data_IF_973119179052
#
_entry.id   IF_973119179052
#
_cell.length_a   1.000
_cell.length_b   1.000
_cell.length_c   1.000
_cell.angle_alpha   90.00
_cell.angle_beta   90.00
_cell.angle_gamma   90.00
#
_symmetry.space_group_name_H-M   'P 1'
#
loop_
_entity.id
_entity.type
_entity.pdbx_description
1 polymer ?
#
# COMPACT_ATOMS: atom_id res chain seq x y z
N UNK A 1 0.00 15.02 4.23
CA UNK A 1 0.88 15.27 5.09
C UNK A 1 0.84 13.63 4.77
N UNK A 2 1.85 12.71 5.23
CA UNK A 2 1.87 11.87 5.89
C UNK A 2 3.29 11.54 6.50
N UNK A 3 2.67 11.13 8.19
CA UNK A 3 3.63 10.77 9.11
C UNK A 3 4.06 9.51 8.93
N UNK A 4 5.73 9.73 9.72
CA UNK A 4 6.95 8.98 9.17
C UNK A 4 6.41 7.43 10.01
N UNK A 5 5.54 7.33 10.83
CA UNK A 5 5.24 6.35 12.02
C UNK A 5 4.31 5.74 11.55
N UNK A 6 3.13 6.37 10.67
CA UNK A 6 1.93 5.59 10.29
C UNK A 6 2.28 4.01 9.07
N UNK A 7 1.51 2.98 9.52
CA UNK A 7 1.34 1.86 8.69
C UNK A 7 0.20 2.27 7.64
N UNK A 8 0.45 2.35 6.70
CA UNK A 8 -0.65 2.82 5.18
C UNK A 8 -0.64 1.53 4.34
N UNK A 9 -1.91 1.51 4.76
CA UNK A 9 -2.32 0.86 3.19
C UNK A 9 -2.75 1.20 2.04
N UNK A 10 -2.59 1.42 0.99
CA UNK A 10 -2.05 1.66 0.01
C UNK A 10 -3.22 0.99 -1.12
N UNK A 11 -4.38 1.91 -1.28
CA UNK A 11 -5.68 0.79 -1.70
C UNK A 11 -6.01 1.88 -3.59
N UNK A 12 -6.80 1.19 -3.99
CA UNK A 12 -7.17 1.40 -5.29
C UNK A 12 -7.41 0.55 -6.58
N UNK A 13 -7.94 1.11 -7.61
CA UNK A 13 -8.00 -0.19 -8.59
C UNK A 13 -6.86 -0.12 -9.04
N UNK A 14 -7.00 -1.51 -9.59
CA UNK A 14 -5.65 -1.68 -10.61
C UNK A 14 -5.70 -0.73 -11.99
N UNK A 15 -4.36 -0.45 -12.50
CA UNK A 15 -4.01 0.14 -13.10
C UNK A 15 -3.99 1.84 -12.86
N UNK A 16 -4.54 2.16 -11.51
CA UNK A 16 -4.67 3.90 -10.96
C UNK A 16 -3.36 4.21 -10.55
N UNK A 17 -1.95 3.65 -10.71
CA UNK A 17 -1.28 4.25 -10.61
C UNK A 17 -0.53 3.78 -9.31
N UNK A 18 -0.92 3.07 -8.26
CA UNK A 18 0.17 2.73 -7.30
C UNK A 18 1.40 2.45 -7.34
N UNK A 19 1.79 1.40 -8.33
CA UNK A 19 3.17 1.09 -8.52
C UNK A 19 3.73 3.00 -8.76
N UNK A 20 3.28 3.32 -9.89
CA UNK A 20 3.86 4.80 -10.14
C UNK A 20 4.07 5.71 -9.07
N UNK A 21 3.03 5.23 -8.61
CA UNK A 21 3.32 6.71 -7.16
C UNK A 21 4.54 6.12 -6.12
N UNK A 22 4.85 4.94 -6.17
CA UNK A 22 5.69 4.69 -5.18
C UNK A 22 7.04 4.89 -5.85
N UNK A 23 6.75 4.65 -7.15
CA UNK A 23 8.36 5.03 -8.09
C UNK A 23 8.63 6.63 -7.92
N UNK A 24 7.36 7.23 -8.08
CA UNK A 24 7.31 8.67 -7.70
C UNK A 24 8.66 8.93 -6.65
N UNK A 25 8.20 8.65 -5.35
CA UNK A 25 8.71 8.06 -4.04
C UNK A 25 9.95 8.05 -4.07
N UNK A 26 10.28 7.14 -5.06
CA UNK A 26 11.75 6.52 -4.98
C UNK A 26 12.69 7.19 -6.19
N UNK A 27 12.29 8.43 -6.67
CA UNK A 27 12.58 9.40 -7.46
C UNK A 27 13.18 8.69 -9.31
N UNK A 28 12.21 8.07 -9.00
CA UNK A 28 12.35 6.87 -10.50
C UNK A 28 11.99 7.36 -11.85
N UNK A 29 10.63 8.43 -11.32
CA UNK A 29 10.17 9.31 -12.69
C UNK A 29 9.66 10.93 -12.43
N UNK A 30 10.14 11.32 -13.43
CA UNK A 30 9.93 13.31 -13.43
C UNK A 30 9.08 13.14 -13.12
N UNK A 31 8.71 14.59 -12.09
CA UNK A 31 7.34 14.91 -12.14
C UNK A 31 7.47 16.82 -11.73
N UNK A 32 6.21 17.12 -11.81
CA UNK A 32 6.36 18.47 -11.51
C UNK A 32 5.45 18.41 -9.99
N UNK A 33 6.59 19.44 -9.63
CA UNK A 33 5.99 20.01 -7.71
C UNK A 33 7.19 19.55 -7.38
N UNK A 34 7.00 19.36 -5.72
CA UNK A 34 8.07 19.55 -4.66
C UNK A 34 7.65 17.74 -4.02
N UNK A 35 8.70 16.63 -3.77
CA UNK A 35 8.16 15.78 -2.83
C UNK A 35 8.88 16.40 -1.03
N UNK A 36 8.23 16.94 -0.29
CA UNK A 36 9.34 17.33 0.73
C UNK A 36 9.13 15.84 1.77
N UNK A 37 10.92 15.16 1.67
CA UNK A 37 10.66 14.32 2.87
C UNK A 37 11.76 14.32 3.79
N UNK A 38 11.90 14.03 5.00
CA UNK A 38 12.79 13.74 6.22
C UNK A 38 13.21 12.54 6.08
N UNK A 39 12.71 11.52 5.28
CA UNK A 39 13.29 9.78 5.41
C UNK A 39 14.03 9.40 3.89
N UNK A 40 14.58 8.49 4.26
CA UNK A 40 15.18 8.29 2.83
C UNK A 40 13.61 6.61 2.60
N UNK A 41 14.01 6.58 1.17
CA UNK A 41 12.84 5.32 0.57
C UNK A 41 13.47 4.08 0.50
N UNK A 42 13.30 2.72 1.13
CA UNK A 42 13.25 1.19 0.92
C UNK A 42 12.34 0.74 -0.15
N UNK A 43 12.43 0.13 -0.83
CA UNK A 43 11.62 -0.75 -1.70
C UNK A 43 11.15 -2.04 -1.44
N UNK A 44 10.74 -2.92 -1.27
CA UNK A 44 10.17 -4.35 -1.32
C UNK A 44 9.26 -4.66 -2.75
N UNK A 45 9.70 -5.73 -3.11
CA UNK A 45 10.64 -6.29 -3.27
C UNK A 45 11.74 -5.90 -3.44
N UNK A 46 12.58 -6.42 -2.89
CA UNK A 46 14.01 -5.73 -3.07
C UNK A 46 15.06 -6.81 -4.06
N UNK A 47 15.55 -6.01 -5.20
CA UNK A 47 16.34 -6.64 -6.57
C UNK A 47 17.77 -7.21 -6.45
N UNK A 48 17.43 -8.69 -5.75
CA UNK A 48 18.60 -9.70 -5.57
C UNK A 48 19.78 -10.05 -6.69
N UNK A 49 20.53 -9.56 -7.13
CA UNK A 49 21.20 -9.59 -8.53
C UNK A 49 21.89 -10.93 -8.84
N UNK A 50 22.88 -11.22 -7.74
CA UNK A 50 23.00 -13.03 -7.50
C UNK A 50 22.60 -13.56 -6.65
N UNK A 51 21.47 -14.70 -6.62
CA UNK A 51 21.15 -15.31 -5.84
C UNK A 51 22.04 -16.69 -5.18
N UNK A 52 23.26 -16.96 -6.14
CA UNK A 52 23.83 -17.83 -5.27
C UNK A 52 24.96 -17.71 -4.26
N UNK A 53 25.04 -16.63 -3.90
CA UNK A 53 25.55 -15.79 -2.86
C UNK A 53 24.73 -16.09 -1.50
N UNK A 54 25.53 -16.15 -0.52
CA UNK A 54 25.08 -16.51 0.75
C UNK A 54 24.30 -15.35 1.14
N UNK A 55 23.32 -16.00 2.09
CA UNK A 55 22.13 -14.96 2.38
C UNK A 55 23.00 -13.83 3.25
N UNK A 56 23.82 -14.10 4.40
CA UNK A 56 23.89 -13.11 5.03
C UNK A 56 24.94 -11.85 4.10
N UNK A 57 25.76 -12.16 3.20
CA UNK A 57 26.25 -11.29 2.51
C UNK A 57 25.18 -10.39 1.72
N UNK A 58 24.24 -10.58 1.11
CA UNK A 58 23.13 -10.38 0.60
C UNK A 58 22.18 -9.43 1.31
N UNK A 59 22.20 -9.69 2.45
CA UNK A 59 21.36 -8.44 4.03
C UNK A 59 22.26 -7.63 4.16
N UNK A 60 23.51 -7.95 4.71
CA UNK A 60 24.73 -6.94 4.95
C UNK A 60 24.47 -5.66 3.90
N UNK A 61 24.37 -6.06 2.46
CA UNK A 61 24.18 -5.28 1.43
C UNK A 61 22.93 -4.19 1.44
N UNK A 62 21.93 -5.00 1.77
CA UNK A 62 20.60 -4.25 2.31
C UNK A 62 20.80 -3.17 3.47
N UNK A 63 21.08 -3.72 4.70
CA UNK A 63 20.91 -2.96 5.38
C UNK A 63 22.37 -2.93 6.26
N UNK A 64 23.40 -2.58 5.54
CA UNK A 64 25.60 -2.57 5.86
C UNK A 64 25.25 -1.65 7.21
N UNK A 65 24.88 -1.36 7.93
CA UNK A 65 24.62 -0.72 9.20
C UNK A 65 24.18 -1.84 10.75
N UNK A 66 23.36 -2.69 10.00
CA UNK A 66 22.89 -3.20 11.22
C UNK A 66 23.91 -4.96 11.30
N UNK A 67 23.95 -4.94 12.49
CA UNK A 67 24.72 -5.98 13.53
C UNK A 67 24.00 -7.48 12.67
N UNK A 68 24.67 -8.43 13.08
CA UNK A 68 24.48 -9.86 13.08
C UNK A 68 23.24 -10.65 13.84
N UNK A 69 23.33 -9.97 15.32
CA UNK A 69 22.40 -10.24 15.86
C UNK A 69 20.90 -9.53 15.79
N UNK A 70 21.20 -8.40 15.68
CA UNK A 70 19.53 -7.56 14.75
C UNK A 70 18.97 -8.47 14.02
N UNK A 71 19.78 -8.93 13.03
CA UNK A 71 19.32 -9.62 11.68
C UNK A 71 18.61 -10.81 12.32
N UNK A 72 19.06 -11.84 13.25
CA UNK A 72 18.84 -12.70 14.24
C UNK A 72 17.76 -12.77 15.12
N UNK A 73 17.76 -11.67 15.48
CA UNK A 73 16.41 -11.17 16.38
C UNK A 73 15.28 -11.04 15.68
N UNK A 74 15.47 -10.33 14.61
CA UNK A 74 14.01 -9.84 13.43
C UNK A 74 13.90 -11.42 12.68
N UNK A 75 14.95 -12.29 12.37
CA UNK A 75 14.14 -13.15 11.69
C UNK A 75 13.50 -14.49 13.08
N UNK A 76 13.67 -14.67 14.11
CA UNK A 76 13.37 -14.70 15.41
C UNK A 76 11.60 -14.26 15.26
N UNK A 77 11.10 -13.33 15.08
CA UNK A 77 9.96 -12.42 14.90
C UNK A 77 9.26 -12.80 13.64
N UNK A 78 10.08 -13.50 12.89
CA UNK A 78 9.59 -13.71 11.28
C UNK A 78 9.22 -15.62 11.22
N UNK A 79 9.33 -15.91 12.19
CA UNK A 79 9.57 -17.58 12.47
C UNK A 79 10.80 -17.68 11.27
N UNK A 80 11.69 -17.74 11.45
CA UNK A 80 12.77 -17.94 10.16
C UNK A 80 13.73 -18.62 11.05
N UNK A 81 14.41 -19.61 10.54
CA UNK A 81 15.64 -20.26 11.54
C UNK A 81 16.92 -19.41 11.26
N UNK A 82 18.05 -19.49 12.06
CA UNK A 82 18.44 -18.66 11.55
C UNK A 82 19.68 -18.96 10.94
N UNK A 83 19.77 -20.30 10.50
CA UNK A 83 20.24 -21.18 9.75
C UNK A 83 20.53 -20.88 7.99
N UNK A 84 19.55 -20.16 7.47
CA UNK A 84 19.16 -19.44 6.39
C UNK A 84 19.87 -18.60 6.28
N UNK A 85 20.95 -17.62 7.65
CA UNK A 85 21.79 -16.49 6.38
C UNK A 85 23.55 -17.28 6.05
N UNK A 86 23.59 -18.60 6.88
CA UNK A 86 24.74 -19.24 6.45
C UNK A 86 24.36 -20.03 4.96
N UNK A 87 23.27 -19.95 4.51
CA UNK A 87 22.97 -20.91 3.27
C UNK A 87 22.36 -19.57 1.78
N UNK A 88 23.15 -20.32 0.61
CA UNK A 88 23.13 -19.74 -0.47
C UNK A 88 21.75 -19.30 -0.54
N UNK A 89 21.34 -17.71 -0.98
CA UNK A 89 19.86 -17.31 -0.81
C UNK A 89 18.78 -18.09 -2.36
N UNK A 90 19.32 -18.74 -2.63
CA UNK A 90 18.90 -19.68 -4.22
C UNK A 90 17.99 -20.57 -3.39
N UNK A 91 18.64 -21.36 -2.32
CA UNK A 91 18.20 -22.35 -1.63
C UNK A 91 17.34 -22.59 0.01
N UNK A 92 16.82 -20.80 -0.08
CA UNK A 92 15.57 -20.57 0.65
C UNK A 92 14.20 -20.64 0.19
N UNK A 93 13.56 -20.96 0.50
CA UNK A 93 11.78 -20.90 0.18
C UNK A 93 11.15 -19.61 -0.32
N UNK A 94 10.50 -19.18 -1.40
CA UNK A 94 10.29 -18.00 -1.68
C UNK A 94 9.67 -17.15 -0.33
N UNK A 95 8.94 -17.94 0.47
CA UNK A 95 8.73 -17.68 2.07
C UNK A 95 9.77 -16.87 3.02
N UNK A 96 10.81 -17.34 3.04
CA UNK A 96 11.87 -17.28 3.50
C UNK A 96 12.60 -16.34 3.27
N UNK A 97 12.37 -16.39 1.62
CA UNK A 97 13.30 -14.97 1.21
C UNK A 97 12.73 -13.60 0.84
N UNK A 98 10.94 -13.85 1.06
CA UNK A 98 10.77 -12.22 1.84
C UNK A 98 10.42 -12.11 2.79
N UNK A 99 10.89 -13.02 3.72
CA UNK A 99 10.87 -12.71 5.43
C UNK A 99 12.36 -12.17 5.78
N UNK A 100 13.44 -12.62 5.24
CA UNK A 100 14.70 -12.44 5.17
C UNK A 100 14.98 -10.96 4.69
N UNK A 101 14.89 -10.72 3.64
CA UNK A 101 14.03 -9.26 2.84
C UNK A 101 13.74 -8.22 3.97
N UNK A 102 12.71 -8.97 4.18
CA UNK A 102 11.61 -7.35 5.03
C UNK A 102 12.36 -7.37 6.22
N UNK A 103 12.98 -8.49 6.73
CA UNK A 103 13.70 -8.31 8.22
C UNK A 103 14.99 -7.26 7.72
N UNK A 104 15.67 -7.75 6.57
CA UNK A 104 16.63 -6.21 6.50
C UNK A 104 15.89 -5.45 6.39
N UNK A 105 15.29 -4.56 5.74
CA UNK A 105 14.69 -3.40 4.87
C UNK A 105 14.45 -2.62 6.03
N UNK A 106 13.49 -3.40 6.93
CA UNK A 106 13.02 -2.91 8.62
C UNK A 106 14.65 -2.45 9.22
N UNK A 107 15.95 -2.79 8.87
CA UNK A 107 16.81 -2.54 10.08
C UNK A 107 17.50 -1.25 9.60
N UNK A 108 17.21 -0.63 8.40
CA UNK A 108 17.51 0.52 8.05
C UNK A 108 17.06 1.72 8.55
N UNK A 109 17.72 2.00 9.88
CA UNK A 109 16.97 2.95 10.81
C UNK A 109 17.29 4.82 9.45
N UNK A 110 16.13 5.41 9.81
CA UNK A 110 15.50 6.52 9.28
C UNK A 110 15.26 6.21 7.66
N UNK A 111 14.89 5.32 7.40
CA UNK A 111 14.23 4.73 6.03
C UNK A 111 12.52 4.61 6.37
N UNK A 112 11.93 4.79 5.47
CA UNK A 112 10.46 4.83 5.25
C UNK A 112 10.39 3.62 4.35
N UNK A 113 9.54 2.55 4.79
CA UNK A 113 9.14 1.18 3.76
C UNK A 113 8.61 1.40 2.70
N UNK A 114 8.34 1.08 1.26
CA UNK A 114 7.12 0.94 0.33
C UNK A 114 7.86 -0.54 -0.04
N UNK A 115 6.54 -1.35 0.29
CA UNK A 115 6.17 -2.76 0.11
C UNK A 115 5.13 -3.05 -0.69
N UNK A 116 5.31 -3.61 -1.69
CA UNK A 116 4.43 -3.61 -2.92
C UNK A 116 4.72 -5.59 -3.14
N UNK A 117 2.91 -5.36 -2.94
CA UNK A 117 2.60 -7.25 -2.89
C UNK A 117 3.98 -8.04 -1.74
N UNK A 118 3.80 -8.13 -1.02
CA UNK A 118 4.49 -8.93 -0.10
C UNK A 118 4.18 -10.22 0.27
N UNK A 119 2.56 -11.01 0.03
CA UNK A 119 2.04 -12.03 -0.12
C UNK A 119 2.44 -12.77 -1.37
N UNK A 120 2.21 -12.36 -2.24
CA UNK A 120 3.07 -13.57 -3.17
C UNK A 120 3.87 -14.14 -3.10
N UNK A 121 2.97 -15.58 -3.21
CA UNK A 121 4.07 -16.88 -2.98
C UNK A 121 4.58 -17.29 -1.35
N UNK A 122 3.56 -16.72 -0.90
CA UNK A 122 3.60 -17.18 0.84
C UNK A 122 2.20 -17.82 1.16
N UNK A 123 2.54 -18.77 1.96
CA UNK A 123 1.10 -19.73 2.48
C UNK A 123 0.75 -19.04 3.03
N UNK A 124 -0.76 -19.93 3.94
CA UNK A 124 -1.34 -19.22 5.03
C UNK A 124 -0.24 -18.53 6.63
N UNK A 125 0.11 -19.54 6.82
CA UNK A 125 1.45 -19.61 7.67
C UNK A 125 1.93 -18.71 7.63
N UNK A 126 3.07 -18.57 6.83
CA UNK A 126 3.71 -17.12 6.57
C UNK A 126 3.00 -15.58 6.00
N UNK A 127 2.29 -15.88 5.49
CA UNK A 127 1.18 -14.56 5.69
C UNK A 127 1.09 -14.02 6.75
N UNK A 128 0.25 -15.16 7.87
CA UNK A 128 0.02 -15.14 9.25
C UNK A 128 0.73 -14.00 10.05
N UNK A 129 2.79 -14.85 9.82
CA UNK A 129 3.91 -14.42 10.16
C UNK A 129 4.38 -13.35 9.72
N UNK A 130 4.23 -12.88 8.93
CA UNK A 130 4.89 -11.43 8.25
C UNK A 130 3.57 -10.55 8.93
N UNK A 131 2.06 -10.79 8.62
CA UNK A 131 1.51 -9.75 9.18
C UNK A 131 1.35 -9.80 10.83
N UNK A 132 1.79 -10.14 11.49
CA UNK A 132 2.09 -10.28 12.63
C UNK A 132 3.37 -9.27 13.11
N UNK A 133 4.13 -9.99 12.43
CA UNK A 133 5.56 -8.57 12.79
C UNK A 133 5.52 -7.19 12.14
N UNK A 134 4.56 -7.23 10.68
CA UNK A 134 4.57 -5.68 10.13
C UNK A 134 3.52 -5.08 11.06
N UNK A 135 2.76 -5.73 11.85
CA UNK A 135 1.73 -4.97 12.37
C UNK A 135 2.57 -3.98 13.85
N UNK A 136 4.08 -4.94 14.35
CA UNK A 136 4.80 -4.36 15.30
C UNK A 136 5.63 -3.31 14.89
N UNK A 137 5.62 -3.40 13.45
CA UNK A 137 6.32 -1.75 12.79
C UNK A 137 6.16 -0.40 12.66
N UNK A 138 6.78 -0.30 12.22
CA UNK A 138 6.14 1.69 11.90
C UNK A 138 6.92 1.87 10.98
N UNK A 139 6.31 3.20 9.67
CA UNK A 139 6.90 3.87 9.11
C UNK A 139 6.99 2.52 8.05
N UNK A 140 5.52 2.56 6.92
CA UNK A 140 5.69 1.99 5.83
C UNK A 140 4.41 1.93 5.06
N UNK A 141 4.49 2.09 3.85
CA UNK A 141 3.12 1.87 2.65
C UNK A 141 3.01 0.67 2.45
N UNK A 142 2.06 0.05 2.72
CA UNK A 142 1.99 -1.26 2.27
C UNK A 142 0.89 -1.13 0.85
N UNK A 143 1.25 -2.14 -0.35
CA UNK A 143 0.22 -2.54 -1.25
C UNK A 143 0.41 -4.24 -1.29
N UNK A 144 -1.41 -4.14 -1.46
CA UNK A 144 -1.70 -5.90 -1.40
C UNK A 144 -3.05 -6.08 -1.42
N UNK A 145 -2.90 -7.30 -2.34
CA UNK A 145 -4.73 -7.46 -2.75
C UNK A 145 -5.27 -8.46 -2.44
N UNK A 146 -4.41 -8.55 -0.35
CA UNK A 146 -5.42 -9.74 -0.09
C UNK A 146 -6.04 -8.64 1.32
N UNK A 147 -7.18 -8.29 1.34
CA UNK A 147 -7.89 -7.39 2.42
C UNK A 147 -7.74 -7.93 4.00
N UNK A 148 -7.78 -8.86 3.77
CA UNK A 148 -7.60 -9.85 5.21
C UNK A 148 -5.67 -9.18 5.65
N UNK A 149 -4.73 -9.33 5.06
CA UNK A 149 -3.43 -8.85 5.57
C UNK A 149 -3.06 -7.48 5.59
N UNK A 150 -4.35 -6.62 4.77
CA UNK A 150 -3.99 -5.31 5.35
C UNK A 150 -4.72 -4.76 6.36
N UNK A 151 -5.77 -5.51 6.69
CA UNK A 151 -6.56 -5.48 8.04
C UNK A 151 -5.97 -5.52 9.22
N UNK A 152 -4.61 -6.66 9.47
CA UNK A 152 -3.99 -7.48 10.32
C UNK A 152 -3.13 -5.91 10.37
N UNK A 153 -2.36 -5.24 9.35
CA UNK A 153 -1.02 -5.16 8.91
C UNK A 153 -0.96 -3.19 9.62
N UNK A 154 -2.32 -2.70 9.05
CA UNK A 154 -2.34 -0.99 8.78
C UNK A 154 -3.06 -0.74 9.47
N UNK A 155 -2.82 0.97 9.88
CA UNK A 155 -3.67 1.93 10.69
C UNK A 155 -4.12 2.99 10.29
N UNK A 156 -3.57 3.31 9.21
CA UNK A 156 -4.07 4.03 8.04
C UNK A 156 -4.26 3.13 6.98
N UNK A 157 -5.10 3.99 5.80
CA UNK A 157 -5.53 3.94 4.07
C UNK A 157 -4.76 5.07 3.22
N UNK A 158 -4.38 4.93 2.26
CA UNK A 158 -3.89 5.81 1.38
C UNK A 158 -4.88 5.63 0.34
N UNK A 159 -5.62 6.18 -0.24
CA UNK A 159 -6.78 5.91 -1.46
C UNK A 159 -6.54 6.59 -2.51
N UNK A 160 -6.12 5.98 -3.59
CA UNK A 160 -6.13 6.80 -4.91
C UNK A 160 -7.17 7.09 -5.73
N UNK A 161 -7.58 7.99 -5.63
CA UNK A 161 -8.93 8.03 -6.45
C UNK A 161 -9.01 8.89 -8.24
N UNK A 162 -9.62 9.18 -8.49
CA UNK A 162 -9.47 9.94 -9.87
C UNK A 162 -9.11 11.17 -10.18
N UNK A 163 -9.24 12.30 -8.67
CA UNK A 163 -8.67 13.03 -8.58
C UNK A 163 -8.13 13.65 -7.65
N UNK A 164 -8.31 12.69 -6.47
CA UNK A 164 -7.65 12.81 -5.04
C UNK A 164 -7.06 11.83 -4.75
N UNK A 165 -5.83 11.90 -3.68
CA UNK A 165 -4.79 11.27 -2.88
C UNK A 165 -5.10 11.55 -1.64
N UNK A 166 -6.24 10.67 -0.81
CA UNK A 166 -6.86 10.72 0.60
C UNK A 166 -5.91 9.65 1.35
N UNK A 167 -6.15 10.12 2.71
CA UNK A 167 -5.61 9.40 3.83
C UNK A 167 -6.96 9.54 5.26
N UNK A 168 -7.00 7.92 5.16
CA UNK A 168 -7.97 7.95 6.27
C UNK A 168 -7.55 7.32 7.61
N UNK A 169 -7.41 7.73 8.49
CA UNK A 169 -7.45 6.83 10.01
C UNK A 169 -8.34 5.42 9.69
N UNK A 170 -7.84 4.44 10.04
CA UNK A 170 -8.17 2.98 10.74
C UNK A 170 -7.84 2.17 9.67
N UNK A 171 -8.51 0.86 9.63
CA UNK A 171 -7.43 0.06 8.94
C UNK A 171 -8.67 -0.35 7.42
N UNK A 172 -9.04 -1.62 6.74
CA UNK A 172 -8.91 -1.68 5.50
C UNK A 172 -10.67 -1.72 5.58
N UNK A 173 -11.07 -2.70 6.76
CA UNK A 173 -12.67 -3.05 6.70
C UNK A 173 -13.45 -1.69 7.28
N UNK A 174 -13.08 -0.41 7.87
CA UNK A 174 -13.32 0.83 8.23
C UNK A 174 -13.47 1.73 7.21
N UNK A 175 -12.17 1.65 6.56
CA UNK A 175 -12.16 2.29 5.17
C UNK A 175 -13.30 1.77 4.29
N UNK A 176 -13.76 0.52 3.82
CA UNK A 176 -14.34 0.02 3.04
C UNK A 176 -15.63 0.40 3.27
N UNK A 177 -16.15 -0.07 4.26
CA UNK A 177 -17.44 0.50 5.02
C UNK A 177 -17.91 1.96 5.19
N UNK A 178 -16.59 2.94 4.79
CA UNK A 178 -16.86 4.23 4.94
C UNK A 178 -17.60 4.83 3.34
N UNK A 179 -16.25 3.87 2.95
CA UNK A 179 -16.23 4.15 1.33
C UNK A 179 -17.73 3.48 0.31
N UNK A 180 -18.21 2.68 0.93
CA UNK A 180 -19.34 1.94 0.25
C UNK A 180 -20.61 2.83 0.98
N UNK A 181 -21.03 3.65 2.31
CA UNK A 181 -21.49 4.38 2.54
C UNK A 181 -21.58 5.64 1.76
N UNK A 182 -20.47 6.18 1.14
CA UNK A 182 -20.29 7.19 0.03
C UNK A 182 -20.98 7.75 -0.94
N UNK A 183 -20.69 5.72 -1.21
CA UNK A 183 -21.25 5.88 -3.15
C UNK A 183 -22.25 5.97 -2.74
N UNK A 184 -23.24 5.05 -1.85
CA UNK A 184 -24.70 5.02 -1.83
C UNK A 184 -25.30 6.56 -1.62
N UNK A 185 -24.74 7.42 -0.74
CA UNK A 185 -24.80 8.63 -0.83
C UNK A 185 -25.06 9.62 -2.06
N UNK A 186 -23.98 9.26 -2.97
CA UNK A 186 -23.61 10.19 -4.41
C UNK A 186 -24.62 9.48 -5.24
N UNK A 187 -24.73 7.72 -5.34
CA UNK A 187 -25.94 7.61 -6.18
C UNK A 187 -27.42 8.47 -6.00
N UNK A 188 -27.78 8.01 -4.69
CA UNK A 188 -29.28 8.74 -4.03
C UNK A 188 -29.05 9.79 -4.44
N UNK A 189 -27.77 10.72 -4.30
CA UNK A 189 -27.87 11.74 -4.97
C UNK A 189 -28.03 12.34 -6.21
N UNK A 190 -27.70 11.83 -6.91
CA UNK A 190 -27.70 11.52 -8.67
C UNK A 190 -28.96 11.26 -9.13
N UNK A 191 -29.40 10.01 -8.47
CA UNK A 191 -30.86 9.94 -8.44
C UNK A 191 -31.97 11.08 -8.87
N UNK A 192 -31.88 11.53 -7.79
CA UNK A 192 -32.23 13.26 -7.04
C UNK A 192 -32.02 14.01 -8.01
N UNK A 193 -30.79 14.31 -8.34
CA UNK A 193 -31.04 15.37 -9.55
C UNK A 193 -31.26 15.12 -10.77
N UNK A 194 -30.64 13.59 -11.21
CA UNK A 194 -31.69 13.44 -12.39
C UNK A 194 -32.90 13.76 -12.40
N UNK A 195 -33.45 13.74 -11.48
CA UNK A 195 -35.40 13.50 -11.06
C UNK A 195 -35.90 14.70 -11.59
N UNK A 196 -34.88 15.58 -10.72
CA UNK A 196 -35.22 17.04 -11.00
C UNK A 196 -34.76 17.70 -11.98
N UNK A 197 -33.81 17.63 -12.83
CA UNK A 197 -33.62 17.86 -14.32
C UNK A 197 -34.82 17.12 -15.54
N UNK A 198 -35.21 15.94 -15.01
CA UNK A 198 -35.96 15.56 -16.20
C UNK A 198 -37.83 16.71 -15.85
N UNK A 199 -38.26 16.75 -14.14
CA UNK A 199 -39.01 17.79 -13.71
C UNK A 199 -39.03 19.32 -14.48
N UNK A 200 -37.61 19.78 -13.88
CA UNK A 200 -37.02 21.24 -15.22
C UNK A 200 -37.58 21.20 -17.00
N UNK A 201 -37.02 19.92 -16.96
CA UNK A 201 -37.00 19.92 -18.77
C UNK A 201 -38.70 19.76 -19.05
N UNK A 202 -39.22 18.95 -18.66
CA UNK A 202 -40.81 18.63 -18.47
C UNK A 202 -41.67 20.41 -18.40
N UNK A 203 -41.07 20.98 -17.54
CA UNK A 203 -42.08 22.39 -17.32
C UNK A 203 -41.30 23.04 -17.65
N UNK A 204 -40.22 23.38 -18.59
CA UNK A 204 -39.76 24.20 -19.86
C UNK A 204 -40.72 24.00 -20.95
N UNK A 205 -40.76 22.37 -21.31
CA UNK A 205 -41.59 21.88 -22.78
C UNK A 205 -42.48 22.52 -22.47
N UNK A 206 -43.72 22.38 -20.87
CA UNK A 206 -44.84 22.78 -21.49
C UNK A 206 -45.16 24.58 -21.37
N UNK A 207 -43.93 25.12 -20.73
CA UNK A 207 -43.98 26.44 -20.59
C UNK A 207 -43.95 27.08 -22.75
N UNK A 208 -42.81 26.28 -22.96
CA UNK A 208 -42.54 26.50 -24.50
C UNK A 208 -43.82 26.57 -25.49
N UNK A 209 -44.72 25.20 -25.22
CA UNK A 209 -46.07 24.85 -26.12
C UNK A 209 -46.78 26.41 -25.54
N UNK A 210 -47.20 26.50 -24.09
CA UNK A 210 -48.07 27.70 -24.13
C UNK A 210 -47.93 28.68 -24.28
N UNK A 211 -46.53 29.63 -24.61
CA UNK A 211 -46.24 30.51 -25.30
C UNK A 211 -46.71 30.84 -26.85
N UNK A 212 -46.64 29.22 -27.31
CA UNK A 212 -46.55 28.85 -28.97
C UNK A 212 -48.17 29.32 -29.36
N UNK A 213 -49.27 29.33 -28.07
CA UNK A 213 -50.27 28.77 -28.27
C UNK A 213 -50.89 30.42 -27.76
N UNK A 214 -50.13 31.48 -27.56
CA UNK A 214 -50.99 32.60 -26.77
C UNK A 214 -50.64 34.13 -28.22
N UNK A 215 -49.31 33.46 -29.21
CA UNK A 215 -49.33 34.37 -30.34
C UNK A 215 -50.43 34.01 -31.14
#
# INVERSE_FOLDING_TARGET
>A
QIDTDWKLGFVGRNGRGKTTFLNLLLGKYEYSGKILSSVQFDYFPYPVSDKNRITEDILQEVCPLAEEWELMRELSYLDVDVDVLWRPFETLSNGEQTKVLLAALFLNEGHFLLIDEPTNHLDAKARKSVATYLKKKKGFILVSHDRRFLDDCVDHILSINRANIEVQSGNFSSWMSNFERQQEFELALNERLQKDIRRLQQSAKRAAVWSERVE
#
